data_IF_032424108886
#
_entry.id   IF_032424108886
#
_cell.length_a   1.000
_cell.length_b   1.000
_cell.length_c   1.000
_cell.angle_alpha   90.00
_cell.angle_beta   90.00
_cell.angle_gamma   90.00
#
_symmetry.space_group_name_H-M   'P 1'
#
loop_
_entity.id
_entity.type
_entity.pdbx_description
1 polymer ?
#
# COMPACT_ATOMS: atom_id res chain seq x y z
N UNK A 1 -4.90 -20.92 16.15
CA UNK A 1 -4.23 -20.12 17.60
C UNK A 1 -3.95 -19.21 17.83
N UNK A 2 -3.07 -18.46 17.88
CA UNK A 2 -3.26 -17.05 17.90
C UNK A 2 -4.29 -16.14 17.55
N UNK A 3 -4.90 -16.14 16.61
CA UNK A 3 -6.15 -15.26 16.11
C UNK A 3 -6.76 -15.67 17.30
N UNK A 4 -7.11 -17.19 17.30
CA UNK A 4 -8.31 -17.63 18.38
C UNK A 4 -7.93 -16.98 19.96
N UNK A 5 -6.69 -17.11 20.14
CA UNK A 5 -6.29 -16.68 21.67
C UNK A 5 -6.50 -15.02 21.75
N UNK A 6 -6.56 -14.40 20.29
CA UNK A 6 -6.69 -12.65 20.62
C UNK A 6 -8.35 -12.72 20.48
N UNK A 7 -8.88 -13.13 19.42
CA UNK A 7 -10.19 -12.99 20.11
C UNK A 7 -10.99 -13.03 21.38
N UNK A 8 -10.64 -13.91 22.29
CA UNK A 8 -11.12 -13.20 23.34
C UNK A 8 -11.15 -12.39 24.21
N UNK A 9 -10.23 -11.43 23.39
CA UNK A 9 -10.30 -9.99 24.04
C UNK A 9 -11.16 -8.90 23.61
N UNK A 10 -11.80 -8.96 22.06
CA UNK A 10 -12.76 -8.39 21.54
C UNK A 10 -13.97 -8.78 22.33
N UNK A 11 -14.27 -7.92 23.22
CA UNK A 11 -15.83 -7.48 23.49
C UNK A 11 -16.91 -6.35 23.17
N UNK A 12 -16.00 -5.70 22.50
CA UNK A 12 -16.97 -4.67 21.55
C UNK A 12 -16.57 -4.23 20.12
N UNK A 13 -17.46 -3.89 18.79
CA UNK A 13 -16.77 -3.52 17.93
C UNK A 13 -15.78 -2.48 17.81
N UNK A 14 -15.85 -1.72 19.07
CA UNK A 14 -14.54 -0.87 19.16
C UNK A 14 -13.13 -1.73 19.27
N UNK A 15 -13.26 -2.51 20.28
CA UNK A 15 -12.25 -3.57 20.28
C UNK A 15 -12.11 -3.99 19.11
N UNK A 16 -12.47 -4.68 17.93
CA UNK A 16 -12.54 -5.39 17.34
C UNK A 16 -11.96 -4.93 16.01
N UNK A 17 -12.04 -3.13 15.98
CA UNK A 17 -11.72 -2.21 15.23
C UNK A 17 -10.55 -1.82 15.42
N UNK A 18 -10.34 -1.14 16.98
CA UNK A 18 -9.32 -0.07 17.01
C UNK A 18 -8.87 -1.17 18.14
N UNK A 19 -8.70 -2.18 18.63
CA UNK A 19 -8.31 -2.86 19.67
C UNK A 19 -7.83 -2.78 20.79
N UNK A 20 -8.60 -1.93 20.76
CA UNK A 20 -8.75 -1.01 22.48
C UNK A 20 -7.76 -0.31 22.56
N UNK A 21 -7.00 0.59 22.10
CA UNK A 21 -5.82 1.33 21.52
C UNK A 21 -4.74 1.22 22.68
N UNK A 22 -4.87 -0.32 22.65
CA UNK A 22 -3.27 -0.88 23.63
C UNK A 22 -2.21 -1.44 22.30
N UNK A 23 -2.59 -1.08 21.47
CA UNK A 23 -1.70 -1.24 20.27
C UNK A 23 0.15 -0.86 20.81
N UNK A 24 1.09 -1.35 20.75
CA UNK A 24 2.40 -0.50 21.02
C UNK A 24 3.10 -0.14 19.70
N UNK A 25 3.53 0.86 19.80
CA UNK A 25 3.97 1.84 18.35
C UNK A 25 4.71 1.30 17.49
N UNK A 26 5.87 0.16 18.05
CA UNK A 26 6.66 -0.33 17.56
C UNK A 26 5.86 -1.66 16.53
N UNK A 27 4.91 -2.61 17.27
CA UNK A 27 3.83 -3.34 16.83
C UNK A 27 3.04 -2.62 15.46
N UNK A 28 2.84 -1.39 15.84
CA UNK A 28 1.53 -0.74 14.86
C UNK A 28 2.78 -0.15 13.40
N UNK A 29 3.48 0.24 13.64
CA UNK A 29 4.81 0.54 12.71
C UNK A 29 4.69 -0.35 12.13
N UNK A 30 5.36 -1.65 12.18
CA UNK A 30 5.46 -2.78 11.46
C UNK A 30 4.83 -3.44 10.73
N UNK A 31 3.11 -3.45 11.13
CA UNK A 31 2.49 -3.49 10.68
C UNK A 31 1.50 -2.57 9.38
N UNK A 32 1.90 -1.04 10.15
CA UNK A 32 1.90 -0.03 8.54
C UNK A 32 2.97 -0.76 7.40
N UNK A 33 4.16 -0.89 7.84
CA UNK A 33 5.33 -1.20 6.81
C UNK A 33 4.34 -2.00 5.97
N UNK A 34 4.16 -3.11 6.59
CA UNK A 34 3.46 -4.89 6.16
C UNK A 34 2.46 -4.65 5.32
N UNK A 35 1.54 -3.94 6.02
CA UNK A 35 0.40 -3.42 5.05
C UNK A 35 0.88 -2.50 3.34
N UNK A 36 1.61 -1.90 3.66
CA UNK A 36 2.07 -0.98 2.27
C UNK A 36 2.83 -1.82 1.76
N UNK A 37 3.72 -2.62 2.40
CA UNK A 37 4.33 -3.77 1.83
C UNK A 37 3.66 -4.88 0.82
N UNK A 38 2.78 -4.91 0.08
CA UNK A 38 2.46 -5.84 -0.55
C UNK A 38 3.35 -6.85 -1.16
N UNK A 39 2.66 -7.93 -1.34
CA UNK A 39 3.51 -9.03 -2.61
C UNK A 39 4.19 -8.36 -3.67
N UNK A 40 3.43 -7.23 -4.09
CA UNK A 40 3.91 -6.65 -5.43
C UNK A 40 5.23 -5.83 -5.06
N UNK A 41 5.58 -5.19 -4.09
CA UNK A 41 6.76 -4.52 -3.49
C UNK A 41 7.89 -5.81 -3.57
N UNK A 42 7.55 -7.06 -2.78
CA UNK A 42 8.13 -7.80 -2.38
C UNK A 42 8.95 -8.36 -4.25
N UNK A 43 8.05 -8.25 -4.76
CA UNK A 43 8.94 -8.91 -6.06
C UNK A 43 9.02 -7.79 -7.23
N UNK A 44 8.59 -6.56 -7.42
CA UNK A 44 8.74 -5.65 -8.35
C UNK A 44 9.81 -4.62 -7.56
N UNK A 45 9.75 -4.21 -6.55
CA UNK A 45 11.72 -3.19 -6.11
C UNK A 45 12.43 -4.30 -6.91
N UNK A 46 12.86 -5.60 -6.47
CA UNK A 46 13.81 -6.09 -7.42
C UNK A 46 14.12 -6.39 -8.52
N UNK A 47 13.05 -6.28 -8.77
CA UNK A 47 12.55 -6.41 -10.45
C UNK A 47 13.00 -4.90 -11.12
N UNK A 48 12.58 -3.61 -10.59
CA UNK A 48 13.28 -2.41 -11.01
C UNK A 48 14.62 -2.15 -10.75
N UNK A 49 15.24 -2.95 -9.63
CA UNK A 49 16.64 -2.45 -9.78
C UNK A 49 17.49 -3.45 -10.54
N UNK A 50 16.80 -4.67 -10.97
CA UNK A 50 17.41 -5.52 -11.77
C UNK A 50 17.34 -5.05 -13.37
N UNK A 51 16.52 -4.43 -13.68
CA UNK A 51 16.22 -3.93 -15.06
C UNK A 51 16.51 -2.61 -15.68
N UNK A 52 16.71 -1.27 -14.08
CA UNK A 52 17.21 0.01 -13.76
C UNK A 52 18.10 -0.28 -13.05
N UNK A 53 17.83 0.56 -11.66
CA UNK A 53 18.63 1.29 -10.83
C UNK A 53 17.72 1.77 -9.27
N UNK A 54 18.56 2.24 -8.64
CA UNK A 54 17.78 2.71 -7.43
C UNK A 54 16.82 4.00 -7.47
N UNK A 55 16.66 4.46 -8.48
CA UNK A 55 15.94 5.95 -8.45
C UNK A 55 14.52 5.79 -7.88
N UNK A 56 13.88 4.65 -7.60
CA UNK A 56 13.13 4.55 -6.80
C UNK A 56 12.92 4.74 -5.45
N UNK A 57 14.20 4.98 -4.90
CA UNK A 57 14.51 5.24 -3.64
C UNK A 57 14.48 7.03 -3.43
N UNK A 58 14.37 7.80 -4.59
CA UNK A 58 13.74 9.40 -3.89
C UNK A 58 12.78 9.24 -3.97
N UNK A 59 11.52 8.22 -4.45
CA UNK A 59 10.67 8.23 -3.63
C UNK A 59 10.19 7.72 -2.09
N UNK A 60 11.08 7.01 -2.11
CA UNK A 60 11.17 6.80 -0.14
C UNK A 60 11.48 7.99 0.74
N UNK A 61 12.40 8.50 0.31
CA UNK A 61 12.69 10.28 0.85
C UNK A 61 11.11 10.84 0.95
N UNK A 62 10.39 10.74 -0.14
CA UNK A 62 9.39 11.41 0.14
C UNK A 62 8.37 11.06 0.74
N UNK A 63 8.09 9.55 0.75
CA UNK A 63 6.89 8.73 1.66
C UNK A 63 7.28 8.82 3.38
N UNK A 64 9.00 9.43 3.67
CA UNK A 64 9.27 10.11 4.99
C UNK A 64 8.39 11.35 5.38
N UNK A 65 8.55 11.95 4.27
CA UNK A 65 8.18 13.76 4.69
C UNK A 65 7.00 13.55 4.57
N UNK A 66 6.23 12.98 3.65
CA UNK A 66 4.44 12.80 3.98
C UNK A 66 3.58 12.36 5.41
N UNK A 67 4.34 11.49 5.57
CA UNK A 67 4.28 11.11 7.04
C UNK A 67 4.57 11.80 8.38
N UNK A 68 5.67 12.59 8.12
CA UNK A 68 5.94 13.96 8.68
C UNK A 68 4.71 14.91 9.10
N UNK A 69 4.69 14.94 7.71
CA UNK A 69 3.25 16.20 7.59
C UNK A 69 1.95 15.11 8.27
N UNK A 70 1.51 14.02 7.51
CA UNK A 70 0.61 13.14 8.35
C UNK A 70 0.50 13.88 9.89
N UNK A 71 1.68 13.47 10.63
CA UNK A 71 1.59 13.02 11.65
C UNK A 71 1.72 14.74 12.48
N UNK A 72 2.31 15.67 11.72
CA UNK A 72 2.04 17.39 12.16
C UNK A 72 0.51 17.07 12.21
N UNK A 73 -0.09 17.27 10.90
CA UNK A 73 -1.28 17.97 10.57
C UNK A 73 -2.22 17.08 10.87
N UNK A 74 -2.58 15.46 10.33
CA UNK A 74 -3.68 15.01 10.61
C UNK A 74 -3.71 14.32 11.80
N UNK A 75 -3.03 13.43 12.41
CA UNK A 75 -3.17 12.77 13.60
C UNK A 75 -3.32 13.19 14.69
N UNK A 76 -2.95 14.98 15.01
CA UNK A 76 -3.57 15.55 16.44
C UNK A 76 -5.45 15.53 15.96
N UNK A 77 -5.56 15.76 15.07
CA UNK A 77 -7.59 16.22 15.11
C UNK A 77 -7.82 14.69 14.54
N UNK A 78 -7.89 13.95 14.63
CA UNK A 78 -7.94 12.47 14.57
C UNK A 78 -7.92 11.94 16.08
N UNK A 79 -6.82 12.16 16.86
CA UNK A 79 -6.79 11.59 18.28
C UNK A 79 -7.44 12.87 19.23
N UNK A 80 -7.31 13.68 18.37
CA UNK A 80 -8.66 14.80 19.61
C UNK A 80 -9.58 14.39 19.17
N UNK A 81 -10.34 14.13 18.14
CA UNK A 81 -11.79 13.87 17.76
C UNK A 81 -12.44 12.43 18.39
N UNK A 82 -11.51 11.69 19.07
CA UNK A 82 -11.57 9.95 19.18
C UNK A 82 -12.47 9.68 18.76
N UNK A 83 -12.44 9.33 17.32
CA UNK A 83 -12.89 8.74 16.05
C UNK A 83 -12.65 7.66 16.48
N UNK A 84 -13.57 6.57 15.95
CA UNK A 84 -13.02 4.84 15.22
C UNK A 84 -12.69 5.31 13.82
N UNK A 85 -13.45 5.75 12.81
CA UNK A 85 -13.45 6.02 11.51
C UNK A 85 -12.72 7.38 11.52
N UNK A 86 -11.32 7.52 10.29
CA UNK A 86 -11.56 9.58 10.27
C UNK A 86 -12.14 10.18 9.20
N UNK A 87 -13.29 9.51 8.52
CA UNK A 87 -14.18 10.31 8.09
C UNK A 87 -15.06 10.45 8.99
N UNK A 88 -14.90 10.45 10.01
CA UNK A 88 -16.50 11.04 11.35
C UNK A 88 -15.24 12.47 11.74
N UNK A 89 -14.09 12.92 11.18
CA UNK A 89 -13.89 14.08 11.25
C UNK A 89 -14.56 15.15 10.10
N UNK A 90 -15.12 14.65 9.00
CA UNK A 90 -15.47 15.06 7.86
C UNK A 90 -16.61 15.03 8.14
N UNK A 91 -17.12 14.15 9.15
CA UNK A 91 -18.97 14.25 9.41
C UNK A 91 -19.30 15.19 10.78
N UNK A 92 -18.48 15.47 11.70
CA UNK A 92 -18.71 16.54 12.55
C UNK A 92 -17.91 17.77 11.92
N UNK A 93 -17.05 17.94 10.71
CA UNK A 93 -17.16 19.31 10.41
C UNK A 93 -17.98 19.74 8.98
N UNK A 94 -18.68 18.86 8.48
CA UNK A 94 -19.44 19.57 7.40
C UNK A 94 -20.53 18.56 6.92
N UNK A 95 -21.02 17.26 7.89
CA UNK A 95 -21.95 17.25 8.06
C UNK A 95 -22.36 15.69 7.46
N UNK A 96 -23.10 14.99 7.59
CA UNK A 96 -23.00 13.09 7.80
C UNK A 96 -23.38 12.62 6.33
N UNK A 97 -23.39 13.45 5.00
CA UNK A 97 -23.58 13.83 3.88
C UNK A 97 -22.29 13.17 3.66
N UNK A 98 -21.41 13.95 4.10
CA UNK A 98 -19.56 14.38 3.69
C UNK A 98 -18.91 13.11 4.21
N UNK A 99 -19.29 12.70 5.51
CA UNK A 99 -18.69 11.68 5.84
C UNK A 99 -18.80 10.36 4.79
N UNK A 100 -20.13 10.27 4.55
CA UNK A 100 -20.75 9.04 3.80
C UNK A 100 -20.41 8.71 2.57
N UNK A 101 -20.29 10.13 1.81
CA UNK A 101 -19.22 10.42 0.53
C UNK A 101 -18.18 9.94 0.33
N UNK A 102 -17.17 10.79 1.13
CA UNK A 102 -15.62 10.54 2.01
C UNK A 102 -15.53 8.84 2.27
N UNK A 103 -15.86 8.35 3.10
CA UNK A 103 -16.31 6.96 3.25
C UNK A 103 -16.75 5.81 2.01
N UNK A 104 -17.79 6.80 1.13
CA UNK A 104 -17.83 6.05 -0.39
C UNK A 104 -16.82 5.39 -1.46
N UNK A 105 -15.88 6.56 -1.20
CA UNK A 105 -14.77 7.17 -2.20
C UNK A 105 -14.27 6.03 -1.61
N UNK A 106 -13.71 5.89 -0.35
CA UNK A 106 -12.40 5.02 0.13
C UNK A 106 -12.94 3.31 -0.25
N UNK A 107 -14.24 3.37 -0.11
CA UNK A 107 -14.81 1.95 0.00
C UNK A 107 -14.60 1.31 -1.41
N UNK A 108 -14.95 2.15 -2.27
CA UNK A 108 -14.62 1.99 -3.82
C UNK A 108 -13.36 1.70 -4.04
N UNK A 109 -12.02 2.49 -3.94
CA UNK A 109 -10.92 2.89 -3.99
C UNK A 109 -10.29 1.69 -3.55
N UNK A 110 -10.52 1.14 -2.22
CA UNK A 110 -9.95 -0.06 -1.82
C UNK A 110 -10.30 -1.81 -2.12
N UNK A 111 -11.45 -1.96 -2.63
CA UNK A 111 -12.11 -2.48 -3.47
C UNK A 111 -11.28 -2.63 -5.15
N UNK A 112 -11.17 -1.59 -5.33
CA UNK A 112 -10.70 -1.93 -7.18
C UNK A 112 -8.75 -1.85 -6.70
N UNK A 113 -8.03 -1.09 -5.76
CA UNK A 113 -6.59 -1.08 -5.75
C UNK A 113 -6.32 -2.64 -5.48
N UNK A 114 -6.81 -3.10 -3.94
CA UNK A 114 -6.96 -4.11 -3.46
C UNK A 114 -6.93 -5.11 -3.65
N UNK A 115 -8.49 -5.31 -4.62
CA UNK A 115 -8.82 -6.25 -5.66
C UNK A 115 -7.89 -6.90 -6.63
N UNK A 116 -6.95 -6.01 -7.44
CA UNK A 116 -5.83 -5.90 -8.30
C UNK A 116 -4.38 -6.10 -7.29
N UNK A 117 -4.44 -6.00 -6.11
CA UNK A 117 -3.35 -5.91 -5.35
C UNK A 117 -3.16 -7.90 -5.38
N UNK A 118 -4.71 -8.60 -4.67
CA UNK A 118 -4.70 -9.74 -4.52
C UNK A 118 -4.22 -10.20 -5.68
N UNK A 119 -5.02 -9.98 -6.83
CA UNK A 119 -4.69 -10.86 -7.90
C UNK A 119 -3.52 -11.08 -8.05
N UNK A 120 -2.53 -9.90 -8.20
CA UNK A 120 -0.82 -10.11 -8.81
C UNK A 120 -0.53 -10.92 -7.63
N UNK A 121 -1.05 -10.64 -6.38
CA UNK A 121 -0.17 -12.17 -5.35
C UNK A 121 -0.72 -13.31 -5.89
N UNK A 122 -2.01 -13.78 -6.24
CA UNK A 122 -2.02 -14.95 -6.42
C UNK A 122 -1.71 -15.31 -7.63
N UNK A 123 -1.28 -14.83 -8.53
CA UNK A 123 -0.64 -14.98 -9.98
C UNK A 123 1.23 -15.20 -9.41
N UNK A 124 1.84 -14.69 -8.49
CA UNK A 124 3.16 -15.21 -8.07
C UNK A 124 2.97 -16.65 -7.33
N UNK A 125 1.95 -16.42 -6.14
CA UNK A 125 1.71 -18.26 -5.97
C UNK A 125 1.32 -18.73 -6.91
N UNK A 126 0.53 -18.85 -7.47
CA UNK A 126 0.63 -19.63 -9.34
C UNK A 126 1.76 -19.45 -9.68
N UNK A 127 2.34 -19.12 -9.85
CA UNK A 127 4.25 -19.40 -10.79
C UNK A 127 5.09 -19.85 -9.66
N UNK A 128 5.31 -19.94 -8.79
CA UNK A 128 6.13 -20.64 -7.68
C UNK A 128 5.74 -21.71 -7.20
N UNK A 129 4.22 -22.12 -6.97
CA UNK A 129 3.68 -23.62 -6.37
C UNK A 129 3.12 -24.51 -7.61
N UNK A 130 2.69 -24.17 -8.84
CA UNK A 130 1.99 -24.30 -10.19
C UNK A 130 0.75 -24.59 -9.81
N UNK A 131 0.04 -24.33 -9.01
CA UNK A 131 -1.27 -24.24 -8.48
C UNK A 131 -2.02 -23.52 -9.63
N UNK A 132 -3.39 -23.82 -10.08
CA UNK A 132 -4.28 -22.51 -10.69
C UNK A 132 -4.39 -21.93 -10.07
N UNK A 133 -4.58 -20.41 -11.31
CA UNK A 133 -4.83 -18.92 -10.65
C UNK A 133 -6.04 -18.94 -9.42
N UNK A 134 -7.48 -19.27 -9.98
CA UNK A 134 -8.29 -19.55 -9.25
C UNK A 134 -8.26 -20.28 -7.23
N UNK A 135 -7.04 -21.54 -7.47
CA UNK A 135 -6.81 -21.92 -6.41
C UNK A 135 -5.72 -21.22 -5.64
N UNK A 136 -5.08 -20.94 -5.75
CA UNK A 136 -4.87 -19.83 -5.28
C UNK A 136 -5.04 -18.60 -4.81
N UNK A 137 -6.02 -17.92 -5.51
CA UNK A 137 -7.13 -16.84 -5.19
C UNK A 137 -7.78 -17.48 -4.10
N UNK A 138 -8.61 -18.96 -3.99
CA UNK A 138 -9.11 -19.54 -2.96
C UNK A 138 -8.80 -19.49 -1.57
N UNK A 139 -7.05 -20.60 -2.05
CA UNK A 139 -6.86 -20.82 -0.79
C UNK A 139 -6.18 -19.31 0.27
N UNK A 140 -5.82 -18.18 -0.65
CA UNK A 140 -5.43 -16.75 0.21
C UNK A 140 -6.48 -16.44 0.79
N UNK A 141 -7.40 -16.06 0.23
CA UNK A 141 -8.76 -15.91 0.27
C UNK A 141 -9.43 -16.36 1.85
N UNK A 142 -9.68 -17.56 1.49
CA UNK A 142 -9.95 -18.50 2.29
C UNK A 142 -9.51 -18.34 3.97
N UNK A 143 -7.93 -18.71 3.96
CA UNK A 143 -7.27 -18.53 5.26
C UNK A 143 -7.35 -17.41 5.35
N UNK A 144 -7.27 -16.21 5.09
CA UNK A 144 -6.75 -15.11 5.22
C UNK A 144 -8.45 -14.42 6.03
N UNK A 145 -9.97 -14.79 5.72
CA UNK A 145 -10.99 -15.08 5.71
C UNK A 145 -10.75 -15.44 7.89
N UNK A 146 -10.68 -16.34 7.62
CA UNK A 146 -10.90 -17.65 8.53
C UNK A 146 -10.41 -16.75 10.22
N UNK A 147 -8.80 -16.46 9.62
CA UNK A 147 -7.95 -15.52 11.05
C UNK A 147 -8.73 -14.13 11.44
N UNK A 148 -8.96 -13.11 9.91
CA UNK A 148 -9.50 -11.77 10.47
C UNK A 148 -10.75 -12.12 11.09
N UNK A 149 -11.65 -12.87 10.95
CA UNK A 149 -13.34 -12.82 11.84
C UNK A 149 -13.17 -12.78 12.43
N UNK A 150 -11.99 -13.55 13.08
CA UNK A 150 -11.47 -14.30 14.11
C UNK A 150 -11.21 -12.96 15.28
N UNK A 151 -9.86 -12.69 14.87
CA UNK A 151 -9.17 -12.17 15.43
C UNK A 151 -9.21 -10.35 15.60
N UNK A 152 -9.63 -9.59 14.51
CA UNK A 152 -9.93 -8.20 14.59
C UNK A 152 -8.74 -7.97 14.46
N UNK A 153 -8.34 -5.89 14.47
CA UNK A 153 -7.66 -5.39 13.91
C UNK A 153 -6.06 -5.53 14.90
N UNK A 154 -6.48 -6.24 16.12
CA UNK A 154 -5.67 -6.34 16.86
C UNK A 154 -4.42 -7.46 16.97
N UNK A 155 -5.43 -9.20 15.87
CA UNK A 155 -4.44 -9.98 15.47
C UNK A 155 -3.77 -9.71 14.60
N UNK A 156 -4.43 -8.85 13.31
CA UNK A 156 -3.99 -8.52 12.06
C UNK A 156 -2.28 -7.85 12.40
N UNK A 157 -2.29 -6.98 13.06
CA UNK A 157 -1.34 -5.75 13.47
C UNK A 157 -0.14 -6.59 14.14
N UNK A 158 -0.20 -7.65 14.61
CA UNK A 158 0.58 -8.49 15.50
C UNK A 158 0.92 -9.74 14.30
N UNK A 159 -0.18 -10.11 13.98
CA UNK A 159 0.35 -11.15 12.37
C UNK A 159 1.12 -10.50 11.51
N UNK A 160 1.25 -9.34 10.85
CA UNK A 160 1.48 -8.04 10.14
C UNK A 160 2.95 -7.88 10.41
N UNK A 161 3.23 -7.61 12.02
CA UNK A 161 4.34 -7.34 12.32
C UNK A 161 5.44 -8.23 12.06
N UNK A 162 4.96 -9.85 12.60
CA UNK A 162 5.73 -11.28 12.52
C UNK A 162 5.57 -11.30 10.89
N UNK A 163 5.07 -11.17 9.68
CA UNK A 163 5.45 -11.28 8.73
C UNK A 163 5.93 -10.29 8.16
N UNK A 164 6.51 -9.08 9.10
CA UNK A 164 7.19 -7.95 8.07
C UNK A 164 8.58 -8.42 8.16
N UNK A 165 8.71 -8.87 9.50
CA UNK A 165 9.85 -9.41 9.76
C UNK A 165 10.50 -10.57 9.14
N UNK A 166 9.34 -11.90 8.82
CA UNK A 166 9.67 -13.20 8.35
C UNK A 166 10.31 -12.58 6.68
N UNK A 167 9.65 -12.01 5.79
CA UNK A 167 9.80 -11.15 4.50
C UNK A 167 11.32 -10.59 4.24
N UNK A 168 11.48 -9.86 5.65
CA UNK A 168 12.75 -9.31 5.81
C UNK A 168 13.77 -9.91 5.46
N UNK A 169 13.65 -10.86 6.66
CA UNK A 169 14.88 -11.99 6.63
C UNK A 169 15.20 -12.81 5.52
N UNK A 170 14.14 -12.78 4.50
CA UNK A 170 13.90 -13.59 3.22
C UNK A 170 14.44 -12.60 2.24
N UNK A 171 14.50 -11.24 2.60
CA UNK A 171 15.50 -10.22 2.08
C UNK A 171 16.76 -10.56 1.49
N UNK A 172 17.00 -10.29 3.19
CA UNK A 172 18.62 -10.61 3.45
C UNK A 172 19.13 -12.06 3.33
N UNK A 173 18.36 -12.92 3.57
CA UNK A 173 19.05 -14.24 2.97
C UNK A 173 19.19 -13.69 1.82
N UNK A 174 18.40 -14.00 0.83
CA UNK A 174 18.52 -14.04 -0.49
C UNK A 174 19.82 -12.92 -0.67
N UNK A 175 20.03 -11.72 -0.05
CA UNK A 175 21.20 -11.32 -0.75
C UNK A 175 22.77 -11.93 0.27
N UNK A 176 22.52 -12.63 1.06
CA UNK A 176 23.45 -13.56 1.30
C UNK A 176 23.67 -14.60 0.74
N UNK A 177 22.70 -14.95 -0.27
CA UNK A 177 22.42 -16.37 -0.99
C UNK A 177 23.66 -16.19 -2.39
N UNK A 178 23.27 -14.94 -2.81
CA UNK A 178 23.58 -14.34 -4.22
C UNK A 178 24.76 -14.17 -4.05
N UNK A 179 25.59 -13.31 -3.13
CA UNK A 179 26.62 -13.32 -2.85
C UNK A 179 27.53 -14.52 -2.54
N UNK A 180 27.17 -15.69 -2.18
CA UNK A 180 27.71 -17.11 -1.76
C UNK A 180 27.92 -17.57 -3.16
N UNK A 181 26.79 -17.42 -3.95
CA UNK A 181 27.38 -17.60 -5.22
C UNK A 181 27.53 -17.33 -6.43
N UNK A 182 28.05 -15.60 -6.21
CA UNK A 182 28.68 -15.02 -7.12
C UNK A 182 30.25 -15.55 -7.12
N UNK A 183 31.20 -15.55 -7.99
CA UNK A 183 32.78 -15.70 -7.85
C UNK A 183 33.01 -13.85 -7.57
N UNK A 184 32.32 -13.17 -6.56
CA UNK A 184 32.91 -11.86 -6.66
C UNK A 184 32.69 -11.57 -4.95
N UNK A 185 34.05 -10.82 -4.30
CA UNK A 185 33.93 -10.19 -3.54
C UNK A 185 32.48 -8.93 -2.96
N UNK A 186 31.77 -8.77 -2.19
CA UNK A 186 30.79 -7.54 -2.04
C UNK A 186 31.58 -6.24 -2.49
N UNK A 187 32.64 -5.78 -2.41
CA UNK A 187 33.60 -4.85 -2.88
C UNK A 187 33.14 -4.52 -4.09
N UNK A 188 33.39 -5.96 -5.02
CA UNK A 188 33.49 -6.09 -6.31
C UNK A 188 32.78 -6.29 -7.02
N UNK A 189 31.26 -6.82 -6.28
CA UNK A 189 29.90 -6.89 -6.94
C UNK A 189 29.26 -4.91 -7.06
N UNK A 190 29.53 -4.59 -5.74
CA UNK A 190 28.78 -3.21 -5.70
C UNK A 190 30.18 -2.00 -6.90
N UNK A 191 31.37 -2.47 -7.16
CA UNK A 191 32.05 -1.56 -8.51
C UNK A 191 31.52 -2.20 -9.50
N UNK A 192 30.63 -3.55 -10.32
CA UNK A 192 30.60 -3.59 -11.32
C UNK A 192 29.11 -2.59 -11.05
N UNK A 193 28.47 -3.02 -10.43
CA UNK A 193 26.73 -2.34 -10.53
C UNK A 193 27.34 -0.91 -10.53
N UNK A 194 27.85 -0.36 -9.79
CA UNK A 194 28.27 0.93 -10.27
C UNK A 194 28.59 1.65 -11.70
N UNK A 195 29.87 0.48 -12.05
CA UNK A 195 29.83 1.17 -13.26
C UNK A 195 28.81 0.69 -14.42
N UNK A 196 27.94 -0.25 -13.90
CA UNK A 196 26.71 -0.64 -14.79
C UNK A 196 25.77 0.42 -14.66
N UNK A 197 25.93 1.48 -14.04
CA UNK A 197 24.79 2.53 -13.69
C UNK A 197 23.55 1.92 -12.57
N UNK A 198 23.59 0.97 -11.98
CA UNK A 198 22.97 0.02 -11.43
C UNK A 198 22.59 0.59 -10.06
N UNK A 199 23.01 1.21 -9.42
CA UNK A 199 23.04 2.14 -7.79
C UNK A 199 22.82 3.40 -8.19
N UNK A 200 22.68 4.02 -8.89
CA UNK A 200 22.18 5.06 -9.09
C UNK A 200 20.86 5.81 -8.27
N UNK A 201 20.74 6.38 -7.42
CA UNK A 201 19.98 6.53 -6.18
C UNK A 201 19.10 7.82 -6.78
N UNK A 202 20.24 8.79 -7.32
CA UNK A 202 19.37 10.23 -7.50
C UNK A 202 19.61 11.38 -9.15
N UNK A 203 18.58 11.28 -9.50
CA UNK A 203 18.43 12.34 -10.68
C UNK A 203 18.07 13.40 -10.77
N UNK A 204 18.85 14.32 -11.34
CA UNK A 204 18.77 15.93 -11.36
C UNK A 204 18.56 16.06 -12.55
N UNK A 205 18.53 15.13 -13.38
CA UNK A 205 18.69 15.99 -14.80
C UNK A 205 17.64 15.08 -15.58
N UNK A 206 16.63 15.73 -16.16
CA UNK A 206 15.52 15.06 -16.82
C UNK A 206 14.60 15.97 -17.31
N UNK A 207 12.54 15.71 -17.44
CA UNK A 207 11.96 16.32 -17.95
C UNK A 207 10.86 16.56 -16.39
N UNK A 208 11.08 17.64 -16.35
CA UNK A 208 10.35 18.09 -14.59
C UNK A 208 8.80 17.47 -14.59
N UNK A 209 7.91 17.49 -15.88
CA UNK A 209 6.88 17.34 -16.18
C UNK A 209 6.29 15.72 -15.92
N UNK A 210 7.34 15.09 -17.09
CA UNK A 210 7.36 13.77 -17.77
C UNK A 210 7.96 12.59 -16.90
N UNK A 211 9.17 13.23 -16.15
CA UNK A 211 9.96 12.20 -16.05
C UNK A 211 9.47 11.62 -14.29
N UNK A 212 8.78 10.37 -13.62
CA UNK A 212 8.28 9.99 -12.57
C UNK A 212 9.49 10.32 -11.62
N UNK A 213 10.48 9.69 -11.95
CA UNK A 213 11.71 9.69 -11.31
C UNK A 213 13.21 11.12 -11.42
N UNK A 214 12.79 12.04 -11.92
CA UNK A 214 13.44 13.52 -11.81
C UNK A 214 13.45 13.58 -10.22
N UNK A 215 14.70 14.13 -9.30
CA UNK A 215 14.51 14.08 -7.64
C UNK A 215 13.59 14.78 -7.52
N UNK A 216 13.21 15.89 -7.80
CA UNK A 216 11.73 16.56 -7.25
C UNK A 216 10.48 16.23 -7.66
N UNK A 217 10.74 15.71 -8.92
CA UNK A 217 9.52 14.93 -9.05
C UNK A 217 8.79 13.59 -8.01
N UNK A 218 9.94 12.59 -7.78
CA UNK A 218 10.02 11.87 -7.39
C UNK A 218 9.83 12.02 -5.63
N UNK A 219 10.28 13.35 -4.93
CA UNK A 219 10.29 13.35 -3.54
C UNK A 219 9.16 14.27 -3.39
N UNK A 220 8.63 15.14 -4.03
CA UNK A 220 7.22 15.79 -3.94
C UNK A 220 6.09 14.64 -4.47
N UNK A 221 6.21 13.79 -5.65
CA UNK A 221 5.10 13.11 -5.53
C UNK A 221 5.04 11.84 -4.43
N UNK A 222 6.03 11.35 -3.82
CA UNK A 222 6.39 10.26 -3.08
C UNK A 222 5.67 11.21 -1.60
N UNK A 223 5.92 12.38 -1.57
CA UNK A 223 5.20 13.48 -0.34
C UNK A 223 3.77 13.40 0.04
N UNK A 224 3.06 13.48 -1.49
CA UNK A 224 1.53 13.97 -1.21
C UNK A 224 1.37 12.30 -1.17
N UNK A 225 1.87 11.06 -1.84
CA UNK A 225 1.45 10.05 -1.95
C UNK A 225 1.05 9.98 -0.70
N UNK A 226 2.22 9.89 0.10
CA UNK A 226 2.50 9.25 1.15
C UNK A 226 1.64 10.09 2.43
N UNK A 227 1.26 11.15 2.32
CA UNK A 227 0.46 11.73 2.91
C UNK A 227 -0.92 11.69 3.01
N UNK A 228 -1.23 11.35 1.70
CA UNK A 228 -2.67 10.84 1.36
C UNK A 228 -2.55 9.61 1.70
N UNK A 229 -2.05 8.49 1.76
CA UNK A 229 -2.19 7.15 1.63
C UNK A 229 -2.23 6.99 3.24
N UNK A 230 -1.45 7.45 4.32
CA UNK A 230 -1.72 7.67 5.51
C UNK A 230 -1.66 8.67 6.07
N UNK A 231 -2.52 9.48 5.53
CA UNK A 231 -3.69 10.65 6.07
C UNK A 231 -5.24 10.52 5.79
N UNK A 232 -5.56 10.28 4.52
CA UNK A 232 -6.50 10.07 4.39
C UNK A 232 -7.20 9.18 3.62
N UNK A 233 -6.09 7.78 3.67
CA UNK A 233 -6.63 6.49 3.95
C UNK A 233 -7.24 5.46 4.95
N UNK A 234 -8.12 5.01 5.62
CA UNK A 234 -8.28 4.84 6.77
C UNK A 234 -7.72 3.60 7.07
N UNK A 235 -7.36 2.39 6.10
CA UNK A 235 -6.67 1.46 6.65
C UNK A 235 -5.41 1.46 6.99
N UNK A 236 -4.73 2.41 6.62
CA UNK A 236 -3.38 3.00 7.17
C UNK A 236 -3.45 4.09 8.43
N UNK A 237 -4.53 4.29 8.46
CA UNK A 237 -4.89 5.12 9.88
C UNK A 237 -5.43 4.49 11.00
N UNK A 238 -5.95 3.58 10.88
CA UNK A 238 -6.71 2.86 11.79
C UNK A 238 -5.71 1.90 12.67
N UNK A 239 -4.29 1.75 12.12
CA UNK A 239 -3.17 1.04 13.07
C UNK A 239 -2.65 2.05 14.05
N UNK A 240 -2.66 3.39 13.63
CA UNK A 240 -2.12 4.49 14.40
C UNK A 240 -3.34 4.67 15.61
N UNK A 241 -4.61 4.71 15.00
CA UNK A 241 -5.71 5.08 16.29
C UNK A 241 -5.70 3.79 17.22
N UNK A 242 -5.26 2.93 16.97
CA UNK A 242 -5.44 1.56 17.94
C UNK A 242 -4.18 1.57 19.04
N UNK A 243 -3.33 2.97 18.73
CA UNK A 243 -2.24 3.35 19.70
C UNK A 243 -2.87 3.58 20.37
N UNK A 244 -1.78 3.57 22.21
CA UNK A 244 -2.76 4.68 23.12
C UNK A 244 -2.78 5.95 23.30
N UNK A 245 -1.95 6.90 22.38
CA UNK A 245 -1.98 8.37 22.65
C UNK A 245 -1.12 8.44 20.79
N UNK A 246 -1.15 10.11 21.27
CA UNK A 246 -0.67 10.76 20.18
C UNK A 246 0.45 10.88 19.62
N UNK A 247 1.69 10.40 20.62
CA UNK A 247 2.87 9.94 20.83
C UNK A 247 3.05 9.32 20.24
N UNK A 248 2.68 7.91 20.83
CA UNK A 248 2.71 6.72 20.25
C UNK A 248 2.19 6.71 18.71
N UNK A 249 1.42 7.04 18.48
CA UNK A 249 0.79 7.47 16.83
C UNK A 249 1.69 7.77 16.12
N UNK A 250 2.67 9.58 16.44
CA UNK A 250 3.41 10.02 15.69
C UNK A 250 4.72 8.88 15.42
N UNK A 251 5.41 8.49 16.83
CA UNK A 251 6.21 6.84 16.42
C UNK A 251 5.64 6.29 16.06
N UNK A 252 5.01 5.14 15.56
CA UNK A 252 4.51 4.69 14.74
C UNK A 252 4.27 5.04 12.90
N UNK A 253 3.95 5.96 12.93
CA UNK A 253 3.97 7.04 11.59
C UNK A 253 4.89 7.12 11.16
N UNK A 254 5.96 7.89 11.78
CA UNK A 254 7.01 8.44 11.10
C UNK A 254 8.11 7.03 10.73
N UNK A 255 8.08 6.37 11.98
CA UNK A 255 9.02 5.21 12.14
C UNK A 255 8.97 4.46 10.69
N UNK A 256 7.65 4.07 10.64
CA UNK A 256 7.27 3.33 9.73
C UNK A 256 7.94 3.90 8.34
N UNK A 257 7.64 5.08 8.25
CA UNK A 257 8.49 5.97 6.98
C UNK A 257 10.24 5.29 6.85
N UNK A 258 10.89 5.70 7.87
CA UNK A 258 12.03 4.90 7.66
C UNK A 258 12.68 3.16 7.72
N UNK A 259 11.42 2.50 7.91
CA UNK A 259 11.68 1.12 8.03
C UNK A 259 11.29 0.62 6.07
N UNK A 260 10.29 1.52 5.47
CA UNK A 260 10.45 1.40 3.78
C UNK A 260 11.11 1.99 3.16
N UNK A 261 12.38 2.77 3.53
CA UNK A 261 13.20 3.40 3.17
C UNK A 261 14.23 2.34 2.94
N UNK A 262 14.07 1.86 4.47
CA UNK A 262 15.30 0.45 4.61
C UNK A 262 14.82 -0.50 3.83
N UNK A 263 13.97 -1.28 3.70
CA UNK A 263 13.13 -1.97 2.98
C UNK A 263 13.57 -2.21 1.45
N UNK A 264 13.29 -1.18 1.34
CA UNK A 264 13.57 -0.65 -0.34
C UNK A 264 14.67 -0.67 -0.66
N UNK A 265 15.54 -0.29 0.10
CA UNK A 265 17.34 -0.34 -0.24
C UNK A 265 18.00 -1.94 -0.13
N UNK A 266 17.13 -2.75 0.71
CA UNK A 266 17.25 -4.31 0.84
C UNK A 266 17.18 -4.77 -0.31
N UNK A 267 15.53 -4.43 -1.16
CA UNK A 267 15.15 -5.72 -2.00
C UNK A 267 15.81 -4.87 -3.29
N UNK A 268 16.31 -3.42 -3.29
CA UNK A 268 17.23 -3.21 -4.51
C UNK A 268 18.13 -3.86 -4.18
N UNK A 269 19.21 -3.84 -3.40
CA UNK A 269 20.41 -4.52 -3.54
C UNK A 269 19.78 -6.03 -3.99
N UNK A 270 19.02 -6.79 -3.46
CA UNK A 270 18.73 -7.83 -4.06
C UNK A 270 18.56 -7.88 -5.66
N UNK A 271 17.54 -6.81 -5.75
CA UNK A 271 17.35 -7.30 -7.62
C UNK A 271 18.97 -6.84 -8.23
N UNK A 272 19.60 -5.93 -7.68
CA UNK A 272 20.78 -5.56 -8.32
C UNK A 272 21.70 -6.49 -8.54
N UNK A 273 22.00 -7.53 -7.35
CA UNK A 273 22.37 -8.49 -7.11
C UNK A 273 22.23 -9.69 -7.72
N UNK A 274 20.64 -9.82 -8.44
CA UNK A 274 20.30 -10.74 -9.34
C UNK A 274 20.59 -10.53 -10.89
N UNK A 275 20.78 -9.32 -10.69
CA UNK A 275 21.13 -9.03 -12.37
C UNK A 275 22.80 -9.34 -12.38
N UNK A 276 23.77 -9.47 -11.37
CA UNK A 276 25.02 -9.95 -11.50
C UNK A 276 24.86 -11.70 -11.83
N UNK A 277 23.90 -12.27 -10.97
CA UNK A 277 23.99 -13.49 -11.22
C UNK A 277 23.01 -14.24 -12.41
N UNK A 278 22.14 -13.46 -12.74
CA UNK A 278 21.95 -13.68 -14.34
C UNK A 278 22.28 -13.26 -15.15
N UNK A 279 23.96 -12.49 -15.84
CA UNK A 279 24.29 -12.00 -16.90
C UNK A 279 24.72 -13.72 -17.53
N UNK A 280 24.88 -14.52 -17.42
CA UNK A 280 25.28 -15.70 -18.19
C UNK A 280 24.06 -16.35 -17.90
N UNK A 281 22.56 -16.48 -17.54
CA UNK A 281 21.66 -17.11 -17.79
C UNK A 281 21.10 -17.48 -18.90
N UNK A 282 21.00 -18.95 -19.22
CA UNK A 282 20.42 -19.57 -20.45
C UNK A 282 19.18 -19.53 -20.95
N UNK A 283 18.80 -18.80 -21.45
CA UNK A 283 16.86 -18.06 -21.36
C UNK A 283 16.48 -19.84 -21.79
N UNK A 284 17.28 -19.94 -22.56
CA UNK A 284 16.60 -21.83 -23.36
C UNK A 284 16.25 -22.53 -22.31
N UNK A 285 16.83 -22.43 -21.12
CA UNK A 285 17.04 -23.28 -19.93
C UNK A 285 15.99 -23.04 -19.00
N UNK A 286 15.07 -21.85 -18.93
CA UNK A 286 13.93 -21.56 -18.13
C UNK A 286 12.84 -21.69 -19.07
N UNK A 287 12.08 -22.09 -17.79
CA UNK A 287 10.46 -22.15 -17.92
C UNK A 287 9.66 -21.02 -18.55
N UNK A 288 9.16 -21.30 -19.70
CA UNK A 288 8.23 -20.28 -20.52
C UNK A 288 7.45 -19.67 -19.61
N UNK A 289 7.16 -19.64 -18.47
CA UNK A 289 6.33 -19.11 -17.46
C UNK A 289 6.95 -18.01 -16.58
N UNK A 290 8.26 -17.75 -17.07
CA UNK A 290 9.30 -16.92 -16.49
C UNK A 290 9.52 -16.13 -17.72
N UNK A 291 9.12 -16.23 -19.11
CA UNK A 291 9.56 -15.25 -20.56
C UNK A 291 8.16 -14.39 -20.87
N UNK A 292 8.60 -13.83 -21.80
CA UNK A 292 7.95 -12.51 -21.87
C UNK A 292 7.98 -13.70 -23.45
N UNK A 293 6.69 -13.13 -23.79
CA UNK A 293 6.07 -13.79 -25.03
C UNK A 293 6.53 -14.16 -26.46
N UNK A 294 8.34 -13.49 -26.25
CA UNK A 294 9.09 -13.52 -27.18
C UNK A 294 10.14 -14.54 -27.22
N UNK A 295 10.12 -15.02 -25.79
CA UNK A 295 11.51 -15.92 -24.89
C UNK A 295 12.60 -14.71 -25.01
N UNK A 296 12.51 -13.84 -25.01
CA UNK A 296 13.88 -13.61 -25.22
C UNK A 296 14.13 -12.71 -23.87
N UNK A 297 13.39 -12.13 -23.22
CA UNK A 297 13.54 -11.60 -21.57
C UNK A 297 12.85 -12.22 -20.51
N UNK A 298 13.57 -12.44 -19.36
CA UNK A 298 12.63 -12.28 -18.17
C UNK A 298 10.95 -11.63 -17.87
N UNK A 299 10.04 -12.14 -18.04
CA UNK A 299 9.00 -11.44 -17.97
C UNK A 299 8.97 -10.78 -16.99
N UNK A 300 8.50 -9.07 -16.90
CA UNK A 300 8.54 -8.32 -15.60
C UNK A 300 7.62 -8.77 -14.86
N UNK A 301 8.52 -8.16 -13.60
CA UNK A 301 7.97 -9.12 -11.95
C UNK A 301 8.35 -10.43 -12.03
N UNK A 302 8.79 -11.02 -12.66
CA UNK A 302 9.44 -12.32 -12.28
C UNK A 302 10.35 -12.81 -12.02
N UNK A 303 11.67 -12.03 -12.32
CA UNK A 303 13.03 -12.13 -12.08
C UNK A 303 13.63 -12.64 -10.30
N UNK A 304 12.66 -12.03 -9.55
CA UNK A 304 12.60 -12.44 -7.94
C UNK A 304 12.27 -13.87 -7.65
N UNK A 305 10.70 -14.12 -8.36
CA UNK A 305 10.25 -15.38 -8.23
C UNK A 305 11.32 -16.76 -8.86
N UNK A 306 11.80 -16.03 -10.34
CA UNK A 306 12.63 -17.51 -11.09
C UNK A 306 13.87 -17.51 -9.79
N UNK A 307 14.44 -16.38 -9.39
CA UNK A 307 15.71 -16.62 -8.52
C UNK A 307 15.08 -17.70 -7.26
N UNK A 308 13.94 -17.49 -6.63
CA UNK A 308 13.38 -18.18 -5.59
C UNK A 308 13.33 -19.67 -5.85
N UNK A 309 12.60 -20.20 -7.37
CA UNK A 309 12.24 -21.34 -7.79
C UNK A 309 13.52 -22.04 -8.12
N UNK A 310 14.60 -21.62 -8.85
CA UNK A 310 15.35 -21.58 -9.34
C UNK A 310 17.10 -21.86 -8.26
N UNK A 311 17.08 -21.06 -7.55
CA UNK A 311 18.71 -20.90 -7.21
C UNK A 311 18.37 -21.04 -5.45
N UNK A 312 17.11 -21.56 -4.99
CA UNK A 312 17.39 -21.07 -3.63
C UNK A 312 17.16 -22.59 -3.12
N UNK A 313 17.86 -23.20 -1.73
CA UNK A 313 17.73 -24.62 -1.56
C UNK A 313 16.47 -24.56 -0.93
N UNK A 314 15.95 -25.81 -0.88
CA UNK A 314 14.31 -26.57 0.01
C UNK A 314 13.69 -25.25 0.66
N UNK A 315 14.78 -25.38 1.75
CA UNK A 315 14.43 -24.80 3.29
C UNK A 315 13.87 -23.12 2.67
N UNK A 316 15.12 -22.52 2.27
CA UNK A 316 14.49 -21.14 2.20
C UNK A 316 13.97 -20.80 1.15
N UNK A 317 13.78 -21.62 0.01
CA UNK A 317 12.79 -21.63 -0.59
C UNK A 317 11.41 -21.58 -0.37
N UNK A 318 11.20 -22.16 1.36
CA UNK A 318 9.81 -22.92 1.40
C UNK A 318 9.77 -20.93 2.47
N UNK A 319 10.89 -20.97 3.59
CA UNK A 319 10.76 -19.92 4.18
C UNK A 319 10.17 -18.98 3.36
N UNK A 320 10.82 -17.99 1.76
CA UNK A 320 10.35 -17.12 1.30
C UNK A 320 8.78 -17.15 0.59
N UNK A 321 8.35 -18.14 0.04
CA UNK A 321 7.00 -18.70 0.14
C UNK A 321 6.51 -18.72 0.98
N UNK A 322 6.72 -18.59 2.35
CA UNK A 322 5.88 -18.25 3.51
C UNK A 322 5.84 -16.66 3.92
N UNK A 323 6.98 -16.23 3.42
CA UNK A 323 6.45 -14.85 3.38
C UNK A 323 5.78 -13.91 2.47
N UNK A 324 5.83 -14.38 1.28
CA UNK A 324 5.33 -14.07 -0.14
C UNK A 324 3.88 -14.13 0.21
N UNK A 325 2.94 -15.58 0.79
CA UNK A 325 1.76 -15.36 1.24
C UNK A 325 1.69 -14.48 2.49
N UNK A 326 2.19 -14.80 3.61
CA UNK A 326 2.08 -13.75 4.76
C UNK A 326 2.08 -12.44 4.01
N UNK A 327 2.86 -11.63 3.23
CA UNK A 327 2.30 -10.33 2.61
C UNK A 327 1.39 -10.14 2.50
N UNK A 328 0.48 -11.23 1.14
CA UNK A 328 -0.71 -11.42 0.50
C UNK A 328 -1.44 -11.31 1.78
N UNK A 329 -1.91 -12.08 2.92
CA UNK A 329 -2.60 -12.29 3.79
C UNK A 329 -2.77 -11.66 4.43
N UNK A 330 -1.11 -10.61 4.75
CA UNK A 330 -1.49 -8.77 6.16
C UNK A 330 -2.62 -7.74 4.89
N UNK A 331 -2.23 -7.84 4.18
CA UNK A 331 -3.19 -6.61 3.00
C UNK A 331 -4.34 -6.83 2.70
N UNK A 332 -4.65 -8.22 2.35
CA UNK A 332 -6.29 -8.64 2.44
C UNK A 332 -7.20 -8.39 3.56
N UNK A 333 -6.54 -9.38 4.30
CA UNK A 333 -7.25 -8.90 6.10
C UNK A 333 -6.87 -7.57 6.49
N UNK A 334 -5.89 -6.74 6.22
CA UNK A 334 -6.11 -5.11 6.81
C UNK A 334 -7.14 -4.54 5.80
N UNK A 335 -7.42 -4.86 4.25
CA UNK A 335 -8.63 -4.29 3.85
C UNK A 335 -9.95 -4.82 3.88
N UNK A 336 -9.78 -5.92 4.76
CA UNK A 336 -11.14 -6.78 5.30
C UNK A 336 -11.77 -5.74 6.36
N UNK A 337 -11.00 -5.73 7.64
CA UNK A 337 -11.36 -4.91 8.72
C UNK A 337 -11.40 -3.60 8.08
N UNK A 338 -10.62 -2.73 7.52
CA UNK A 338 -11.00 -1.17 7.22
C UNK A 338 -12.15 -1.05 6.33
N UNK A 339 -12.40 -2.09 5.86
CA UNK A 339 -13.61 -2.14 4.30
C UNK A 339 -15.01 -1.90 5.45
N UNK A 340 -14.76 -3.15 6.52
CA UNK A 340 -16.31 -3.56 7.41
C UNK A 340 -15.69 -2.67 8.32
N UNK A 341 -15.11 -2.00 8.78
CA UNK A 341 -15.19 -0.90 10.07
C UNK A 341 -15.47 0.43 9.51
N UNK A 342 -15.10 1.02 8.38
CA UNK A 342 -15.61 2.14 7.78
C UNK A 342 -17.03 1.79 7.33
N UNK A 343 -17.43 0.73 6.90
CA UNK A 343 -18.83 0.06 6.37
C UNK A 343 -19.52 0.18 8.08
N UNK A 344 -19.44 -0.43 9.09
CA UNK A 344 -19.76 -0.07 10.26
C UNK A 344 -20.27 1.29 10.79
N UNK A 345 -18.89 2.32 10.23
CA UNK A 345 -18.96 3.15 11.48
C UNK A 345 -19.65 4.36 11.26
N UNK A 346 -19.31 4.16 9.52
CA UNK A 346 -20.00 5.17 9.05
C UNK A 346 -20.86 5.45 8.01
N UNK A 347 -21.74 4.17 7.71
CA UNK A 347 -22.70 3.82 7.04
C UNK A 347 -24.32 3.23 7.96
N UNK A 348 -23.51 2.83 9.34
CA UNK A 348 -24.38 1.86 10.41
C UNK A 348 -24.33 2.96 11.47
N UNK A 349 -23.73 4.20 11.33
CA UNK A 349 -23.72 4.72 12.61
C UNK A 349 -22.98 4.18 14.17
N UNK A 350 -22.12 3.71 13.80
CA UNK A 350 -21.75 2.53 14.86
C UNK A 350 -22.67 1.43 15.64
N UNK A 351 -23.80 1.33 15.30
CA UNK A 351 -24.96 0.62 15.93
C UNK A 351 -24.89 -1.26 15.39
N UNK A 352 -23.82 -1.38 15.33
CA UNK A 352 -23.53 -2.75 15.15
C UNK A 352 -22.58 -3.37 16.71
N UNK A 353 -23.34 -4.74 16.86
CA UNK A 353 -22.42 -5.50 17.31
C UNK A 353 -20.98 -6.13 17.12
N UNK A 354 -20.54 -6.92 17.63
CA UNK A 354 -19.40 -7.87 17.04
C UNK A 354 -20.03 -8.83 16.16
N UNK A 355 -20.96 -9.60 16.40
CA UNK A 355 -21.67 -10.74 15.34
C UNK A 355 -21.95 -9.52 13.63
N UNK A 356 -22.80 -8.71 13.79
CA UNK A 356 -22.76 -7.90 13.01
C UNK A 356 -21.43 -7.35 12.21
N UNK A 357 -20.24 -7.27 12.87
CA UNK A 357 -18.91 -6.37 12.48
C UNK A 357 -18.15 -7.63 11.68
N UNK A 358 -18.19 -9.02 12.11
CA UNK A 358 -17.45 -10.64 11.70
C UNK A 358 -18.03 -10.51 10.18
N UNK A 359 -19.90 -10.61 10.90
CA UNK A 359 -20.83 -10.68 9.05
C UNK A 359 -20.11 -9.66 8.01
N UNK A 360 -19.96 -8.56 8.19
CA UNK A 360 -20.21 -7.27 7.06
C UNK A 360 -18.26 -7.96 6.92
N UNK A 361 -17.28 -8.00 7.95
CA UNK A 361 -15.96 -8.52 7.30
C UNK A 361 -16.17 -9.65 6.49
N UNK A 362 -17.15 -10.77 6.99
CA UNK A 362 -16.88 -12.36 5.55
C UNK A 362 -17.44 -11.13 4.17
N UNK A 363 -18.55 -10.43 4.04
CA UNK A 363 -19.35 -10.08 3.16
C UNK A 363 -17.93 -8.86 2.29
N UNK A 364 -17.18 -8.21 2.81
CA UNK A 364 -16.19 -7.61 1.87
C UNK A 364 -15.20 -8.46 1.88
N UNK A 365 -14.94 -9.86 2.78
CA UNK A 365 -13.72 -10.77 2.05
C UNK A 365 -14.48 -11.29 1.30
N UNK A 366 -15.73 -12.10 0.54
CA UNK A 366 -15.68 -12.93 -0.44
C UNK A 366 -16.22 -11.44 -1.70
N UNK A 367 -16.78 -10.80 -1.36
CA UNK A 367 -15.99 -9.16 -2.41
C UNK A 367 -15.45 -9.25 -2.97
N UNK A 368 -13.99 -8.89 -2.35
CA UNK A 368 -12.65 -9.16 -2.27
C UNK A 368 -11.84 -10.18 -3.48
N UNK A 369 -12.44 -11.35 -2.75
CA UNK A 369 -11.90 -12.89 -3.49
C UNK A 369 -12.79 -12.72 -4.78
N UNK A 370 -14.27 -12.54 -4.83
CA UNK A 370 -14.81 -12.39 -6.57
C UNK A 370 -14.24 -11.07 -7.46
N UNK A 371 -13.85 -10.22 -6.83
CA UNK A 371 -13.23 -9.25 -8.18
C UNK A 371 -11.64 -9.85 -8.12
N UNK A 372 -10.88 -10.29 -7.52
CA UNK A 372 -9.87 -10.86 -7.55
C UNK A 372 -10.12 -12.68 -8.88
N UNK A 373 -10.95 -12.79 -8.60
CA UNK A 373 -11.36 -13.87 -10.05
C UNK A 373 -11.60 -13.10 -11.26
N UNK A 374 -12.61 -11.71 -10.86
CA UNK A 374 -12.86 -11.20 -12.80
C UNK A 374 -11.81 -10.72 -13.09
N UNK A 375 -10.91 -10.13 -12.32
CA UNK A 375 -9.96 -9.33 -12.83
C UNK A 375 -8.75 -10.02 -13.92
N UNK A 376 -8.17 -9.71 -14.80
CA UNK A 376 -7.33 -10.06 -15.62
C UNK A 376 -5.93 -9.39 -15.62
N UNK A 377 -5.02 -10.05 -15.98
CA UNK A 377 -3.75 -9.17 -15.33
C UNK A 377 -2.90 -8.15 -16.59
N UNK A 378 -3.96 -8.00 -17.93
CA UNK A 378 -3.07 -7.58 -18.72
C UNK A 378 -1.36 -7.01 -19.05
N UNK A 379 -1.06 -6.13 -20.33
CA UNK A 379 0.44 -6.37 -19.91
C UNK A 379 0.85 -4.98 -19.34
N UNK A 380 -0.04 -4.54 -18.34
CA UNK A 380 0.73 -3.43 -17.60
C UNK A 380 1.34 -3.98 -16.00
N UNK A 381 2.43 -3.52 -15.60
CA UNK A 381 3.04 -3.21 -14.54
C UNK A 381 1.72 -3.23 -13.36
N UNK A 382 1.44 -4.29 -12.79
CA UNK A 382 0.50 -4.19 -11.65
C UNK A 382 0.56 -3.69 -10.87
N UNK A 383 1.85 -2.99 -10.09
CA UNK A 383 1.87 -2.06 -9.13
C UNK A 383 1.65 -0.78 -10.04
N UNK A 384 2.32 -0.23 -10.59
CA UNK A 384 1.54 1.22 -11.07
C UNK A 384 -0.12 1.29 -11.60
N UNK A 385 -0.85 0.08 -11.79
CA UNK A 385 -1.51 0.06 -12.05
C UNK A 385 -2.91 0.80 -10.72
N UNK A 386 -2.17 -0.55 -9.46
CA UNK A 386 -2.18 -0.02 -8.25
C UNK A 386 -2.10 1.63 -7.84
N UNK A 387 -0.78 2.09 -7.78
CA UNK A 387 -0.67 3.37 -7.44
C UNK A 387 -1.64 4.58 -8.30
N UNK A 388 -1.94 4.00 -9.61
CA UNK A 388 -2.45 5.37 -10.65
C UNK A 388 -4.26 5.18 -10.04
N UNK A 389 -4.78 3.98 -9.87
CA UNK A 389 -5.96 4.11 -9.12
C UNK A 389 -6.16 4.73 -7.91
N UNK A 390 -5.44 4.17 -6.98
CA UNK A 390 -5.14 5.43 -5.92
C UNK A 390 -4.96 6.53 -5.64
N UNK A 391 -4.36 6.93 -7.04
CA UNK A 391 -4.07 8.43 -7.37
C UNK A 391 -5.50 8.86 -7.64
N UNK A 392 -6.28 8.53 -8.45
CA UNK A 392 -7.65 8.95 -8.12
C UNK A 392 -8.45 9.55 -7.63
N UNK A 393 -7.98 9.35 -6.51
CA UNK A 393 -9.33 9.73 -5.21
C UNK A 393 -8.38 10.11 -3.77
N UNK A 394 -6.75 9.73 -3.80
CA UNK A 394 -6.87 10.07 -2.69
C UNK A 394 -6.12 11.80 -2.64
N UNK A 395 -6.63 11.99 -3.59
CA UNK A 395 -6.09 13.71 -3.69
C UNK A 395 -7.41 14.68 -3.36
N UNK A 396 -8.30 14.06 -3.76
CA UNK A 396 -9.95 14.32 -3.39
C UNK A 396 -9.77 14.05 -1.83
N UNK A 397 -10.01 13.09 -1.29
CA UNK A 397 -9.88 12.83 0.29
C UNK A 397 -8.89 13.60 1.14
N UNK A 398 -7.32 13.92 0.53
CA UNK A 398 -6.70 14.59 1.26
C UNK A 398 -6.68 16.10 1.09
N UNK A 399 -7.67 16.56 0.09
CA UNK A 399 -8.30 17.79 0.17
C UNK A 399 -9.19 18.26 0.81
N UNK A 400 -10.54 17.32 1.11
CA UNK A 400 -11.55 17.04 2.17
C UNK A 400 -10.81 17.52 3.40
N UNK A 401 -9.94 16.38 4.02
CA UNK A 401 -9.22 16.54 5.13
C UNK A 401 -8.53 17.81 5.32
N UNK A 402 -8.02 18.88 4.51
CA UNK A 402 -7.22 19.77 4.59
C UNK A 402 -8.13 20.83 4.79
N UNK A 403 -9.28 20.76 3.92
CA UNK A 403 -10.30 21.94 4.15
C UNK A 403 -11.16 21.96 5.55
N UNK A 404 -10.90 21.06 6.08
CA UNK A 404 -11.73 20.65 7.29
C UNK A 404 -10.91 21.10 8.01
N UNK A 405 -9.48 21.52 8.36
CA UNK A 405 -8.72 22.77 9.27
C UNK A 405 -9.07 23.86 9.09
N UNK A 406 -9.79 24.07 8.39
CA UNK A 406 -10.02 25.82 8.08
C UNK A 406 -11.37 26.33 8.83
N UNK A 407 -11.02 27.20 9.52
CA UNK A 407 -11.83 27.90 10.27
C UNK A 407 -13.06 28.51 9.31
N UNK A 408 -13.91 27.53 8.20
CA UNK A 408 -14.27 27.94 7.29
C UNK A 408 -15.84 26.93 6.96
N UNK A 409 -16.96 27.56 7.06
CA UNK A 409 -17.90 26.89 6.55
C UNK A 409 -18.39 26.14 5.20
N UNK A 410 -18.44 25.23 4.75
CA UNK A 410 -18.60 24.97 3.31
C UNK A 410 -19.80 24.34 2.49
N UNK A 411 -20.56 24.72 2.11
CA UNK A 411 -21.82 23.87 1.68
C UNK A 411 -21.47 22.64 0.91
N UNK A 412 -22.28 21.52 1.05
CA UNK A 412 -22.07 20.20 1.10
C UNK A 412 -21.56 20.09 -1.18
N UNK A 413 -22.61 21.03 -0.99
CA UNK A 413 -22.20 20.63 -2.79
C UNK A 413 -20.95 21.48 -3.36
N UNK A 414 -20.22 22.25 -2.65
CA UNK A 414 -19.00 22.68 -3.20
C UNK A 414 -17.75 21.71 -2.53
N UNK A 415 -18.48 21.43 -1.87
CA UNK A 415 -16.93 19.76 -1.43
C UNK A 415 -17.28 18.68 -2.22
N UNK A 416 -18.42 18.54 -2.62
CA UNK A 416 -18.97 17.31 -3.77
C UNK A 416 -18.03 17.84 -5.11
N UNK A 417 -18.44 19.28 -5.76
CA UNK A 417 -17.95 19.45 -6.87
C UNK A 417 -16.31 19.54 -7.19
N UNK A 418 -15.93 20.18 -6.05
CA UNK A 418 -14.55 19.61 -5.47
C UNK A 418 -13.75 18.35 -5.55
N UNK A 419 -14.51 17.58 -4.86
CA UNK A 419 -14.43 15.77 -5.07
C UNK A 419 -13.79 15.43 -6.24
N UNK A 420 -15.03 15.77 -7.25
CA UNK A 420 -15.55 15.27 -8.15
C UNK A 420 -14.35 15.81 -9.44
N UNK A 421 -14.14 17.10 -9.35
CA UNK A 421 -13.48 17.92 -10.16
C UNK A 421 -12.01 16.94 -9.83
N UNK A 422 -10.95 16.73 -8.29
CA UNK A 422 -10.25 16.40 -8.43
C UNK A 422 -10.44 14.56 -8.63
N UNK A 423 -10.92 14.02 -9.11
CA UNK A 423 -11.28 12.47 -9.62
C UNK A 423 -10.88 12.93 -11.46
N UNK A 424 -12.05 13.60 -11.90
CA UNK A 424 -11.82 14.35 -13.33
C UNK A 424 -10.51 14.48 -13.93
N UNK A 425 -10.01 15.29 -13.10
CA UNK A 425 -8.45 15.93 -13.15
C UNK A 425 -7.69 15.36 -14.03
N UNK A 426 -7.36 13.57 -12.59
CA UNK A 426 -6.18 12.92 -12.62
C UNK A 426 -6.34 12.03 -14.45
N UNK A 427 -7.62 12.21 -14.75
CA UNK A 427 -7.89 11.36 -16.23
C UNK A 427 -7.55 12.16 -17.24
N UNK A 428 -7.58 13.70 -17.47
CA UNK A 428 -7.09 14.70 -18.21
C UNK A 428 -5.36 14.26 -18.10
N UNK A 429 -4.97 15.00 -16.76
CA UNK A 429 -3.34 14.72 -16.58
C UNK A 429 -2.68 13.12 -17.25
N UNK A 430 -3.08 12.30 -16.89
CA UNK A 430 -2.91 11.08 -17.22
C UNK A 430 -3.09 11.04 -19.34
N UNK A 431 -4.03 11.94 -19.59
CA UNK A 431 -4.27 11.67 -21.24
C UNK A 431 -2.71 12.62 -21.68
N UNK A 432 -2.47 13.36 -21.24
CA UNK A 432 -1.39 14.50 -21.69
C UNK A 432 -0.12 14.05 -21.12
N UNK A 433 0.32 12.71 -20.47
CA UNK A 433 1.64 12.29 -20.15
C UNK A 433 1.94 12.97 -19.51
N UNK A 434 1.37 13.79 -18.19
CA UNK A 434 1.81 13.98 -16.85
C UNK A 434 2.36 12.44 -15.79
N UNK A 435 3.68 12.88 -15.99
CA UNK A 435 3.93 12.34 -14.95
C UNK A 435 3.21 12.07 -13.72
N UNK A 436 2.87 10.48 -13.13
CA UNK A 436 2.16 10.11 -12.36
C UNK A 436 2.00 10.42 -11.05
N UNK A 437 3.50 11.03 -10.29
CA UNK A 437 4.06 11.60 -9.53
C UNK A 437 3.30 12.83 -9.03
N UNK A 438 2.95 13.62 -10.27
CA UNK A 438 2.11 14.90 -9.84
C UNK A 438 0.42 14.61 -9.46
N UNK A 439 0.03 13.85 -10.05
CA UNK A 439 -1.57 13.16 -10.22
C UNK A 439 -2.11 13.76 -8.52
N UNK A 440 -1.19 13.32 -7.36
CA UNK A 440 -2.11 13.68 -6.08
C UNK A 440 -1.87 15.24 -6.02
N UNK A 441 -0.81 15.82 -6.07
CA UNK A 441 -0.61 17.12 -5.44
C UNK A 441 -1.29 17.91 -6.18
N UNK A 442 -1.73 17.72 -7.67
CA UNK A 442 -2.45 18.70 -8.86
C UNK A 442 -3.98 18.50 -8.71
N UNK A 443 -4.55 17.14 -8.08
CA UNK A 443 -5.54 16.49 -7.62
C UNK A 443 -6.11 17.36 -5.91
N UNK A 444 -5.46 17.13 -5.33
CA UNK A 444 -5.47 17.97 -4.00
C UNK A 444 -5.73 19.68 -4.26
N UNK A 445 -5.38 20.61 -4.80
CA UNK A 445 -5.15 21.98 -5.39
C UNK A 445 -6.31 21.69 -6.17
N UNK A 446 -6.42 21.20 -7.39
CA UNK A 446 -7.65 21.15 -7.75
C UNK A 446 -9.12 20.77 -6.78
N UNK A 447 -9.35 20.20 -6.08
CA UNK A 447 -10.19 19.75 -4.79
C UNK A 447 -10.39 20.88 -4.21
N UNK A 448 -9.14 21.89 -3.41
CA UNK A 448 -9.19 22.96 -3.08
C UNK A 448 -9.38 24.24 -3.18
N UNK A 449 -9.29 24.21 -4.79
CA UNK A 449 -9.71 25.51 -5.59
C UNK A 449 -11.06 25.67 -5.96
N UNK A 450 -11.46 24.30 -6.41
CA UNK A 450 -12.75 24.48 -6.85
C UNK A 450 -13.90 24.42 -5.77
N UNK A 451 -13.75 23.60 -4.74
CA UNK A 451 -14.40 23.97 -3.15
C UNK A 451 -14.50 25.30 -2.72
N UNK A 452 -13.38 26.06 -3.26
CA UNK A 452 -13.27 27.07 -3.01
C UNK A 452 -14.06 27.73 -3.65
N UNK A 453 -13.72 28.43 -4.92
CA UNK A 453 -14.46 28.95 -5.95
C UNK A 453 -16.10 29.07 -5.89
N UNK A 454 -16.41 27.78 -5.83
CA UNK A 454 -18.14 27.51 -5.92
C UNK A 454 -18.62 27.44 -4.48
N UNK A 455 -17.85 27.86 -3.24
CA UNK A 455 -18.35 28.09 -2.14
C UNK A 455 -18.46 29.74 -2.55
N UNK A 456 -17.69 30.98 -2.78
CA UNK A 456 -17.98 31.70 -2.93
C UNK A 456 -18.90 32.23 -3.74
N UNK A 457 -19.09 31.09 -5.35
CA UNK A 457 -20.11 31.69 -6.40
C UNK A 457 -21.84 30.89 -5.63
N UNK A 458 -21.98 30.32 -4.48
CA UNK A 458 -22.82 29.91 -4.14
C UNK A 458 -23.20 30.90 -3.55
N UNK A 459 -22.34 31.64 -2.11
CA UNK A 459 -22.70 32.65 -1.51
C UNK A 459 -22.88 34.08 -1.84
N UNK A 460 -22.82 34.00 -3.42
CA UNK A 460 -23.09 35.51 -3.99
C UNK A 460 -24.54 35.00 -4.36
N UNK A 461 -25.24 33.59 -4.84
CA UNK A 461 -26.37 33.65 -5.48
C UNK A 461 -27.54 33.82 -4.28
N UNK A 462 -26.81 33.24 -2.87
CA UNK A 462 -28.01 33.24 -1.61
C UNK A 462 -28.37 35.15 -1.28
#
# INVERSE_FOLDING_TARGET
>A
GFGWWQSRLNKSSTDFFLGGKTIPWVVAMFSIVATETSVLTFISIPGIAYRGNWLFLQLAIGYILGRILVSLFLLPQYFNSGVTSIYEVLGKKFGPEIQKVASGVFLITRILADGIRYLATAVIVQVVTGWSLPAAVLVIGGVTLVYSLLGGIRTIVWIDSFQFVLYLTGGLISIFYILANIELSFGDALAQLSEAGKLQILNFSGDFIHDPYLFMSAVIGGMFLSFSSHGADYMMVQRVLGTKDLESGRKAMIGSGLFVFLQFGIFLLAGSLIYLLFQNLDLSLIDRKFLNNDLTEIKKDREFALFIVNNLPIGVKGLLLAGILSAAMSTLSSSINSLASSTITDWFKGEADLKKSRIVSGIWAIVLIGIALVFDEGDSAIVIMGLTIASFTYGGLLGLFLLSKLDASFHQTSLILGLISSCLIVFYLKQIGLAWTWFILVSVFVNVGITMVSERVIRILK
#
